data_IF_573581595211
#
_entry.id   IF_573581595211
#
_cell.length_a   1.000
_cell.length_b   1.000
_cell.length_c   1.000
_cell.angle_alpha   90.00
_cell.angle_beta   90.00
_cell.angle_gamma   90.00
#
_symmetry.space_group_name_H-M   'P 1'
#
loop_
_entity.id
_entity.type
_entity.pdbx_description
1 polymer ?
#
# COMPACT_ATOMS: atom_id res chain seq x y z
N UNK A 1 -21.11 -14.28 -11.54
CA UNK A 1 -20.89 -12.69 -11.62
C UNK A 1 -22.23 -11.70 -10.51
N UNK A 2 -21.96 -11.30 -9.93
CA UNK A 2 -23.18 -9.85 -9.74
C UNK A 2 -23.61 -9.01 -10.83
N UNK A 3 -24.59 -9.08 -11.12
CA UNK A 3 -25.52 -8.41 -12.18
C UNK A 3 -25.79 -6.54 -11.04
N UNK A 4 -27.07 -7.18 -9.82
CA UNK A 4 -26.97 -6.49 -9.30
C UNK A 4 -27.27 -6.41 -7.95
N UNK A 5 -27.10 -5.07 -7.45
CA UNK A 5 -27.31 -5.00 -5.34
C UNK A 5 -29.05 -4.31 -5.63
N UNK A 6 -29.52 -4.54 -4.91
CA UNK A 6 -31.29 -3.66 -4.46
C UNK A 6 -31.70 -4.05 -3.06
N UNK A 7 -31.97 -2.83 -2.78
CA UNK A 7 -32.87 -2.66 -1.39
C UNK A 7 -32.98 -1.03 -1.44
N UNK A 8 -33.63 -0.61 -0.47
CA UNK A 8 -34.26 0.85 0.06
C UNK A 8 -32.97 1.22 0.85
N UNK A 9 -33.62 1.92 2.12
CA UNK A 9 -32.65 1.89 3.65
C UNK A 9 -32.05 0.77 3.95
N UNK A 10 -32.03 -0.33 3.60
CA UNK A 10 -31.45 -1.73 4.08
C UNK A 10 -30.90 -2.50 2.78
N UNK A 11 -29.79 -2.66 2.65
CA UNK A 11 -29.47 -4.26 1.56
C UNK A 11 -31.02 -4.95 1.38
N UNK A 12 -31.27 -5.87 0.74
CA UNK A 12 -32.27 -6.52 0.90
C UNK A 12 -32.28 -7.61 -0.30
N UNK A 13 -31.21 -7.66 -1.44
CA UNK A 13 -31.43 -8.76 -2.73
C UNK A 13 -29.83 -8.67 -3.16
N UNK A 14 -29.41 -9.73 -3.92
CA UNK A 14 -28.21 -9.40 -4.45
C UNK A 14 -28.82 -10.53 -6.07
N UNK A 15 -28.87 -9.74 -7.54
CA UNK A 15 -28.95 -10.89 -8.36
C UNK A 15 -27.20 -11.06 -8.67
N UNK A 16 -27.30 -12.40 -9.04
CA UNK A 16 -25.63 -13.09 -9.99
C UNK A 16 -26.43 -13.86 -10.99
N UNK A 17 -25.58 -13.87 -11.62
CA UNK A 17 -25.31 -15.18 -12.93
C UNK A 17 -24.63 -16.12 -12.36
N UNK A 18 -24.98 -17.30 -12.42
CA UNK A 18 -24.24 -18.24 -12.57
C UNK A 18 -23.38 -18.95 -13.58
N UNK A 19 -22.45 -19.65 -13.55
CA UNK A 19 -21.26 -20.15 -14.40
C UNK A 19 -22.29 -20.96 -15.78
N UNK A 20 -23.82 -21.33 -15.59
CA UNK A 20 -24.35 -21.61 -16.55
C UNK A 20 -25.21 -20.77 -17.45
N UNK A 21 -25.06 -19.31 -17.14
CA UNK A 21 -25.51 -17.83 -17.57
C UNK A 21 -26.62 -17.56 -16.96
N UNK A 22 -27.35 -18.58 -15.61
CA UNK A 22 -28.73 -18.36 -15.39
C UNK A 22 -28.65 -17.13 -14.24
N UNK A 23 -29.62 -15.87 -14.26
CA UNK A 23 -30.17 -15.08 -13.36
C UNK A 23 -30.62 -16.04 -12.22
N UNK A 24 -29.88 -15.45 -10.97
CA UNK A 24 -30.86 -15.96 -9.61
C UNK A 24 -30.85 -15.05 -8.87
N UNK A 25 -32.29 -14.93 -8.19
CA UNK A 25 -32.44 -13.88 -7.06
C UNK A 25 -31.90 -14.38 -5.88
N UNK A 26 -30.96 -13.69 -4.30
CA UNK A 26 -30.93 -14.02 -3.18
C UNK A 26 -31.40 -13.28 -2.31
N UNK A 27 -32.41 -13.64 -1.63
CA UNK A 27 -32.62 -12.46 -0.60
C UNK A 27 -31.38 -12.21 0.33
N UNK A 28 -30.47 -11.50 0.69
CA UNK A 28 -29.90 -11.57 1.54
C UNK A 28 -29.64 -10.16 2.97
N UNK A 29 -28.95 -9.66 3.61
CA UNK A 29 -28.73 -8.86 4.80
C UNK A 29 -27.89 -8.41 4.59
N UNK A 30 -26.78 -9.06 4.01
CA UNK A 30 -25.25 -7.93 4.12
C UNK A 30 -24.21 -9.39 3.14
N UNK A 31 -23.83 -7.77 2.31
CA UNK A 31 -22.41 -8.16 1.49
C UNK A 31 -21.33 -7.63 1.90
N UNK A 32 -20.28 -8.94 2.03
CA UNK A 32 -18.45 -8.59 1.81
C UNK A 32 -18.05 -8.72 0.23
N UNK A 33 -17.59 -7.34 0.11
CA UNK A 33 -16.87 -7.75 -1.26
C UNK A 33 -15.59 -7.63 -1.03
N UNK A 34 -14.96 -8.91 -1.18
CA UNK A 34 -13.49 -9.29 -1.60
C UNK A 34 -12.63 -9.04 -2.43
N UNK A 35 -13.44 -8.48 -4.12
CA UNK A 35 -12.79 -8.64 -5.06
C UNK A 35 -11.47 -7.73 -5.46
N UNK A 36 -10.80 -7.48 -4.81
CA UNK A 36 -9.50 -6.91 -4.79
C UNK A 36 -9.59 -5.19 -4.72
N UNK A 37 -8.58 -4.92 -4.68
CA UNK A 37 -8.60 -2.69 -4.51
C UNK A 37 -8.19 -2.31 -5.72
N UNK A 38 -8.60 -1.01 -6.71
CA UNK A 38 -7.88 -0.23 -7.35
C UNK A 38 -7.66 1.07 -6.58
N UNK A 39 -6.19 1.01 -6.88
CA UNK A 39 -5.58 2.53 -6.05
C UNK A 39 -5.87 3.20 -6.79
N UNK A 40 -5.58 4.46 -6.33
CA UNK A 40 -6.30 5.90 -6.84
C UNK A 40 -5.19 7.22 -6.67
N UNK A 41 -4.20 7.00 -7.39
CA UNK A 41 -3.26 7.73 -7.91
C UNK A 41 -2.91 8.74 -8.54
N UNK A 42 -4.15 9.71 -8.58
CA UNK A 42 -4.41 10.62 -9.97
C UNK A 42 -3.74 11.81 -9.42
N UNK A 43 -3.83 11.81 -8.24
CA UNK A 43 -3.05 13.19 -7.29
C UNK A 43 -1.07 13.08 -7.89
N UNK A 44 -0.75 11.75 -7.55
CA UNK A 44 0.48 11.38 -7.67
C UNK A 44 0.59 11.32 -8.97
N UNK A 45 0.39 10.37 -10.08
CA UNK A 45 0.66 9.93 -11.18
C UNK A 45 1.63 10.63 -12.10
N UNK A 46 1.70 11.63 -12.12
CA UNK A 46 2.47 12.56 -12.84
C UNK A 46 3.70 12.93 -11.93
N UNK A 47 3.83 12.94 -11.18
CA UNK A 47 5.18 12.94 -10.20
C UNK A 47 6.21 11.77 -9.79
N UNK A 48 5.79 10.70 -10.00
CA UNK A 48 6.58 9.35 -9.67
C UNK A 48 6.16 8.22 -10.78
N UNK A 49 7.36 7.20 -11.17
CA UNK A 49 6.77 6.50 -11.98
C UNK A 49 5.78 5.04 -11.59
N UNK A 50 4.55 4.71 -12.68
CA UNK A 50 4.48 4.05 -12.18
C UNK A 50 4.14 2.85 -13.34
N UNK A 51 4.03 1.61 -12.67
CA UNK A 51 4.35 0.19 -13.35
C UNK A 51 2.82 0.32 -14.56
N UNK A 52 2.96 -0.98 -15.23
CA UNK A 52 1.59 -1.06 -16.07
C UNK A 52 0.69 -1.80 -15.41
N UNK A 53 1.19 -2.41 -13.87
CA UNK A 53 -0.26 -2.42 -13.12
C UNK A 53 -1.48 -1.67 -12.40
N UNK A 54 -0.49 -0.04 -12.54
CA UNK A 54 -0.69 0.51 -11.49
C UNK A 54 0.34 1.00 -10.50
N UNK A 55 1.14 0.32 -9.98
CA UNK A 55 1.60 0.47 -8.77
C UNK A 55 2.61 1.57 -9.37
N UNK A 56 3.26 2.16 -8.04
CA UNK A 56 4.37 3.44 -7.74
C UNK A 56 5.32 2.36 -7.61
N UNK A 57 6.28 2.22 -8.33
CA UNK A 57 8.05 2.25 -8.66
C UNK A 57 8.40 2.59 -7.37
N UNK A 58 9.03 1.66 -6.35
CA UNK A 58 9.89 1.82 -5.29
C UNK A 58 11.03 1.63 -5.36
N UNK A 59 12.16 2.12 -4.99
CA UNK A 59 13.64 1.63 -4.00
C UNK A 59 13.50 1.49 -2.79
N UNK A 60 14.59 0.66 -2.27
CA UNK A 60 14.65 0.56 -0.66
C UNK A 60 14.55 1.45 0.17
N UNK A 61 13.42 1.39 1.32
CA UNK A 61 12.65 2.53 2.20
C UNK A 61 12.02 3.38 1.57
N UNK A 62 11.16 3.29 0.19
CA UNK A 62 10.00 3.29 -0.41
C UNK A 62 10.12 4.81 -1.10
N UNK A 63 11.55 4.81 -1.22
CA UNK A 63 12.01 5.56 -2.35
C UNK A 63 11.43 5.66 -3.67
N UNK A 64 10.30 6.79 -4.10
CA UNK A 64 10.29 6.50 -5.38
C UNK A 64 10.94 7.54 -6.58
N UNK A 65 10.82 8.00 -7.55
CA UNK A 65 11.65 8.36 -8.63
C UNK A 65 11.66 10.06 -8.35
N UNK A 66 11.00 10.51 -7.57
CA UNK A 66 10.84 11.68 -7.43
C UNK A 66 11.57 12.01 -5.80
N UNK A 67 12.62 12.18 -5.74
CA UNK A 67 13.74 12.59 -4.80
C UNK A 67 12.77 12.55 -3.25
N UNK A 68 11.83 13.94 -3.20
CA UNK A 68 11.01 14.36 -2.12
C UNK A 68 9.62 13.40 -1.77
N UNK A 69 9.45 12.40 -2.88
CA UNK A 69 8.48 11.78 -2.87
C UNK A 69 8.46 10.09 -2.40
N UNK A 70 7.91 9.33 -1.06
CA UNK A 70 7.97 8.55 -0.56
C UNK A 70 6.99 7.81 -0.86
N UNK A 71 6.57 6.61 -0.83
CA UNK A 71 5.87 5.46 -1.22
C UNK A 71 5.54 4.40 -0.24
N UNK A 72 4.53 3.27 -0.05
CA UNK A 72 4.73 2.11 0.88
C UNK A 72 3.72 1.35 0.98
N UNK A 73 3.37 -0.04 1.16
CA UNK A 73 2.47 -0.75 1.21
C UNK A 73 1.61 -1.18 -0.27
N UNK A 74 0.59 -1.60 -0.05
CA UNK A 74 -0.19 -1.89 -1.26
C UNK A 74 -0.16 -1.34 -2.87
N UNK A 75 -0.50 -0.06 -2.59
CA UNK A 75 0.06 1.35 -3.58
C UNK A 75 1.46 1.01 -4.57
N UNK A 76 2.35 -0.05 -4.26
CA UNK A 76 3.77 0.03 -4.61
C UNK A 76 3.82 -0.77 -5.20
N UNK A 77 5.58 -1.50 -5.92
CA UNK A 77 5.93 -2.79 -6.25
C UNK A 77 5.81 -3.65 -5.36
N UNK A 78 5.93 -3.62 -4.24
CA UNK A 78 5.89 -4.51 -3.31
C UNK A 78 5.14 -6.13 -3.77
N UNK A 79 5.69 -7.27 -3.43
CA UNK A 79 5.53 -8.30 -3.52
C UNK A 79 4.13 -8.59 -2.91
N UNK A 80 4.58 -8.52 -2.02
CA UNK A 80 3.67 -9.12 -0.67
C UNK A 80 2.30 -8.30 -0.07
N UNK A 81 1.05 -8.14 -0.50
CA UNK A 81 0.39 -6.92 -0.32
C UNK A 81 -0.53 -7.51 0.89
N UNK A 82 0.06 -7.50 2.02
CA UNK A 82 -0.88 -8.05 3.22
C UNK A 82 -0.60 -6.66 4.27
N UNK A 83 -1.45 -6.52 5.19
CA UNK A 83 -1.44 -5.79 6.23
C UNK A 83 -0.43 -5.53 6.76
N UNK A 84 0.31 -6.34 7.66
CA UNK A 84 1.49 -6.48 8.51
C UNK A 84 2.73 -5.76 7.42
N UNK A 85 2.62 -6.17 6.08
CA UNK A 85 4.04 -5.37 5.74
C UNK A 85 3.88 -4.29 4.91
N UNK A 86 2.09 -3.96 4.85
CA UNK A 86 2.58 -2.36 4.70
C UNK A 86 2.45 -1.58 6.04
N UNK A 87 2.43 -1.85 6.78
CA UNK A 87 2.92 -1.40 8.13
C UNK A 87 4.35 -1.20 8.33
N UNK A 88 5.08 -2.23 8.25
CA UNK A 88 6.40 -2.30 8.47
C UNK A 88 7.29 -1.61 6.93
N UNK A 89 6.67 -1.50 5.65
CA UNK A 89 7.18 -0.52 4.52
C UNK A 89 6.91 0.56 4.98
N UNK A 90 5.65 1.15 5.56
CA UNK A 90 5.76 2.32 5.98
C UNK A 90 6.39 3.44 7.09
N UNK A 91 6.86 2.42 7.85
CA UNK A 91 7.55 2.84 8.99
C UNK A 91 8.80 2.80 8.36
N UNK A 92 9.33 2.24 7.22
CA UNK A 92 10.79 2.51 6.18
C UNK A 92 10.57 3.87 5.60
N UNK A 93 9.59 3.88 5.14
CA UNK A 93 9.52 4.94 3.98
C UNK A 93 9.13 6.30 4.88
N UNK A 94 8.50 6.12 6.03
CA UNK A 94 8.39 7.57 7.16
C UNK A 94 10.01 7.72 7.71
N UNK A 95 10.79 6.73 8.12
CA UNK A 95 12.32 6.72 8.28
C UNK A 95 13.12 7.95 7.22
N UNK A 96 13.29 7.11 5.85
CA UNK A 96 13.31 7.52 4.73
C UNK A 96 13.17 9.29 4.70
N UNK A 97 11.83 8.95 4.75
CA UNK A 97 11.49 11.04 4.46
C UNK A 97 11.91 11.84 5.62
N UNK A 98 11.98 11.19 6.81
CA UNK A 98 12.85 11.93 7.89
C UNK A 98 13.91 12.06 7.62
N UNK A 99 14.64 11.55 7.61
CA UNK A 99 15.94 11.17 6.85
C UNK A 99 16.57 12.38 5.83
N UNK A 100 15.48 12.25 4.80
CA UNK A 100 15.47 13.05 3.89
C UNK A 100 15.42 14.83 4.12
N UNK A 101 14.50 14.71 4.86
CA UNK A 101 14.21 16.15 5.78
C UNK A 101 15.47 16.68 6.38
N UNK A 102 16.14 15.90 7.26
CA UNK A 102 16.95 16.08 8.09
C UNK A 102 18.43 16.68 7.15
N UNK A 103 18.37 16.05 6.27
CA UNK A 103 19.69 15.99 5.60
C UNK A 103 19.60 17.78 4.58
N UNK A 104 18.57 17.73 4.16
CA UNK A 104 18.01 18.87 3.79
C UNK A 104 18.56 20.30 4.83
N UNK A 105 18.30 19.84 6.12
CA UNK A 105 18.60 20.89 7.29
C UNK A 105 20.11 20.99 7.64
N UNK A 106 21.06 19.44 7.13
CA UNK A 106 22.67 20.24 7.18
C UNK A 106 22.52 19.23 8.58
N UNK A 107 21.63 18.32 9.34
CA UNK A 107 21.36 17.51 10.04
C UNK A 107 21.77 16.08 9.76
N UNK A 108 22.60 15.26 10.80
CA UNK A 108 23.26 13.48 10.38
C UNK A 108 21.84 12.88 10.15
N UNK A 109 20.52 12.96 10.29
CA UNK A 109 19.27 12.20 10.05
C UNK A 109 19.30 11.17 11.66
N UNK A 110 18.40 10.17 11.43
CA UNK A 110 18.31 8.93 12.18
C UNK A 110 19.78 8.29 12.25
N UNK A 111 20.78 8.08 13.26
CA UNK A 111 21.24 6.78 13.24
C UNK A 111 20.77 5.64 13.57
N UNK A 112 21.29 4.77 12.60
CA UNK A 112 20.76 3.11 13.30
C UNK A 112 20.96 2.82 14.26
N UNK A 113 20.63 2.50 14.96
CA UNK A 113 20.67 2.13 16.51
C UNK A 113 21.38 1.20 17.24
N UNK A 114 21.69 0.30 16.16
CA UNK A 114 22.88 -0.98 16.24
C UNK A 114 24.04 -0.54 16.46
N UNK A 115 24.78 0.26 17.16
CA UNK A 115 26.01 0.01 16.98
C UNK A 115 26.40 -0.10 18.78
N UNK A 116 26.38 -1.64 18.71
CA UNK A 116 26.62 -2.36 20.03
C UNK A 116 28.29 -2.28 20.09
N UNK A 117 28.47 -1.23 21.40
CA UNK A 117 30.19 -1.25 21.72
C UNK A 117 29.80 -2.55 22.79
N UNK A 118 30.51 -3.58 22.26
CA UNK A 118 30.52 -4.60 23.18
C UNK A 118 32.37 -4.42 23.55
N UNK A 119 32.66 -4.10 24.88
CA UNK A 119 34.42 -4.04 24.80
C UNK A 119 35.33 -3.42 24.08
N UNK A 120 34.52 -1.97 23.78
CA UNK A 120 35.45 -1.14 23.20
C UNK A 120 35.63 -1.60 21.69
N UNK A 121 35.00 -2.54 21.00
CA UNK A 121 35.04 -2.39 19.28
C UNK A 121 33.66 -2.43 19.05
N UNK A 122 33.11 -1.59 17.94
CA UNK A 122 32.40 -1.40 17.11
C UNK A 122 31.71 -2.27 15.91
N UNK A 123 31.21 -3.08 16.17
CA UNK A 123 30.64 -3.99 15.00
C UNK A 123 29.39 -3.42 13.95
N UNK A 124 29.80 -3.59 12.94
CA UNK A 124 28.95 -3.18 12.12
C UNK A 124 28.30 -4.54 11.10
N UNK A 125 26.62 -4.37 11.26
CA UNK A 125 25.88 -5.34 10.71
C UNK A 125 25.18 -4.85 9.21
#
# INVERSE_FOLDING_TARGET
SVKSITGNSILQQITIIDSSGTERILDIDGLFIEMGSKINLDFVKHLVKINSKGEIEIESGGMTSHPAIFAAGDATTIPYKQIIVACGDGSNAGLSAFNYVEKLKGKPGIRADWKKQIGGQVFHY
#
